data_IF_389801167378
#
_entry.id   IF_389801167378
#
_cell.length_a   1.000
_cell.length_b   1.000
_cell.length_c   1.000
_cell.angle_alpha   90.00
_cell.angle_beta   90.00
_cell.angle_gamma   90.00
#
_symmetry.space_group_name_H-M   'P 1'
#
loop_
_entity.id
_entity.type
_entity.pdbx_description
1 polymer ?
#
# COMPACT_ATOMS: atom_id res chain seq x y z
N UNK A 1 -2.43 23.74 -50.65
CA UNK A 1 -2.91 24.19 -49.21
C UNK A 1 -3.38 23.05 -48.39
N UNK A 2 -2.77 23.12 -47.17
CA UNK A 2 -3.71 21.99 -46.34
C UNK A 2 -4.90 22.56 -45.96
N UNK A 3 -5.82 21.26 -45.96
CA UNK A 3 -7.29 21.71 -45.27
C UNK A 3 -6.67 22.32 -43.85
N UNK A 4 -7.64 23.48 -43.44
CA UNK A 4 -7.35 24.23 -42.37
C UNK A 4 -7.97 22.89 -40.71
N UNK A 5 -7.97 22.36 -41.29
CA UNK A 5 -8.35 20.88 -40.39
C UNK A 5 -7.29 19.76 -39.79
N UNK A 6 -6.19 20.57 -41.17
CA UNK A 6 -4.85 19.59 -40.80
C UNK A 6 -3.94 20.36 -39.65
N UNK A 7 -4.37 21.52 -40.09
CA UNK A 7 -3.01 22.57 -39.34
C UNK A 7 -2.80 21.76 -37.71
N UNK A 8 -1.50 21.52 -37.28
CA UNK A 8 -1.64 21.18 -36.35
C UNK A 8 -0.20 22.24 -35.27
N UNK A 9 -0.38 22.55 -34.30
CA UNK A 9 0.64 23.61 -33.55
C UNK A 9 1.32 22.84 -32.30
N UNK A 10 2.56 23.19 -31.83
CA UNK A 10 3.33 22.64 -31.06
C UNK A 10 2.65 23.23 -29.36
N UNK A 11 2.37 22.22 -28.58
CA UNK A 11 1.87 22.49 -27.55
C UNK A 11 2.83 21.98 -26.68
N UNK A 12 4.06 20.78 -26.30
CA UNK A 12 4.88 20.15 -25.26
C UNK A 12 6.32 20.22 -26.40
N UNK A 13 7.31 20.32 -25.26
CA UNK A 13 8.60 20.12 -26.11
C UNK A 13 8.71 18.34 -25.64
N UNK A 14 9.80 18.07 -26.55
CA UNK A 14 10.13 16.23 -25.88
C UNK A 14 10.45 16.13 -24.40
N UNK A 15 11.36 17.14 -23.94
CA UNK A 15 12.03 16.96 -22.49
C UNK A 15 10.17 17.10 -21.50
N UNK A 16 9.58 17.82 -21.87
CA UNK A 16 7.92 18.28 -20.90
C UNK A 16 7.49 16.90 -20.90
N UNK A 17 7.55 16.12 -21.95
CA UNK A 17 7.02 15.25 -22.17
C UNK A 17 7.14 13.93 -21.55
N UNK A 18 8.86 13.39 -21.51
CA UNK A 18 9.40 12.92 -21.00
C UNK A 18 9.39 13.00 -19.19
N UNK A 19 9.66 14.76 -18.28
CA UNK A 19 9.00 14.67 -17.21
C UNK A 19 7.75 14.16 -16.74
N UNK A 20 6.74 14.40 -17.80
CA UNK A 20 5.30 13.64 -17.43
C UNK A 20 5.38 12.36 -17.66
N UNK A 21 6.05 11.77 -18.25
CA UNK A 21 5.79 10.61 -18.36
C UNK A 21 7.40 9.61 -17.08
N UNK A 22 7.98 10.56 -17.00
CA UNK A 22 8.14 10.01 -15.51
C UNK A 22 7.48 10.14 -13.72
N UNK A 23 7.09 11.16 -14.35
CA UNK A 23 5.67 11.19 -13.29
C UNK A 23 4.31 10.27 -13.15
N UNK A 24 4.18 10.48 -14.34
CA UNK A 24 2.74 9.46 -14.51
C UNK A 24 3.30 7.97 -13.82
N UNK A 25 5.04 7.29 -14.32
CA UNK A 25 5.09 6.23 -13.85
C UNK A 25 5.14 6.37 -12.36
N UNK A 26 6.32 7.34 -11.62
CA UNK A 26 6.50 7.18 -10.41
C UNK A 26 5.39 7.51 -9.42
N UNK A 27 4.08 8.08 -9.85
CA UNK A 27 3.09 8.54 -9.44
C UNK A 27 2.37 7.32 -9.40
N UNK A 28 2.03 6.64 -10.82
CA UNK A 28 1.42 5.38 -10.55
C UNK A 28 1.89 3.93 -9.95
N UNK A 29 3.29 3.91 -9.73
CA UNK A 29 4.08 3.02 -8.90
C UNK A 29 3.49 3.21 -7.17
N UNK A 30 3.52 4.38 -6.97
CA UNK A 30 3.18 5.48 -5.40
C UNK A 30 1.85 5.08 -5.27
N UNK A 31 1.23 4.81 -6.14
CA UNK A 31 -0.55 4.60 -6.17
C UNK A 31 -0.55 3.21 -5.50
N UNK A 32 0.03 2.29 -6.66
CA UNK A 32 0.11 0.96 -6.47
C UNK A 32 0.55 0.18 -5.67
N UNK A 33 1.78 0.85 -5.02
CA UNK A 33 2.53 0.14 -4.04
C UNK A 33 1.59 1.04 -2.50
N UNK A 34 1.38 2.19 -2.14
CA UNK A 34 0.97 2.94 -0.99
C UNK A 34 -0.62 2.83 -0.54
N UNK A 35 -1.60 2.94 -1.50
CA UNK A 35 -2.93 2.33 -1.24
C UNK A 35 -3.08 0.69 -0.57
N UNK A 36 -2.77 0.22 -1.70
CA UNK A 36 -2.63 -1.88 -0.69
C UNK A 36 -2.04 -1.39 0.41
N UNK A 37 -0.65 -1.00 0.94
CA UNK A 37 -0.38 -0.43 1.93
C UNK A 37 -1.67 0.03 3.48
N UNK A 38 -1.98 1.13 2.51
CA UNK A 38 -3.29 1.56 3.46
C UNK A 38 -4.60 0.70 3.95
N UNK A 39 -4.49 -0.09 2.72
CA UNK A 39 -6.08 -0.78 2.67
C UNK A 39 -5.78 -2.43 2.82
N UNK A 40 -4.44 -2.97 3.87
CA UNK A 40 -3.80 -4.00 3.97
C UNK A 40 -5.02 -5.07 4.22
N UNK A 41 -6.14 -5.25 4.73
CA UNK A 41 -6.99 -6.47 4.95
C UNK A 41 -7.91 -6.14 3.97
N UNK A 42 -7.92 -5.47 2.38
CA UNK A 42 -8.52 -5.84 1.63
C UNK A 42 -8.26 -6.87 0.80
N UNK A 43 -9.10 -8.00 0.43
CA UNK A 43 -8.44 -9.20 -0.65
C UNK A 43 -7.81 -8.92 -1.99
N UNK A 44 -7.88 -7.35 -2.44
CA UNK A 44 -7.52 -6.82 -3.57
C UNK A 44 -6.36 -6.61 -3.10
N UNK A 45 -5.82 -5.82 -2.10
CA UNK A 45 -4.74 -4.99 -1.56
C UNK A 45 -3.63 -6.25 -1.41
N UNK A 46 -4.29 -7.79 -0.36
CA UNK A 46 -3.15 -8.40 0.13
C UNK A 46 -2.89 -9.48 -1.39
N UNK A 47 -3.83 -9.43 -2.57
CA UNK A 47 -3.20 -9.95 -4.15
C UNK A 47 -2.21 -9.18 -4.48
N UNK A 48 -2.40 -7.50 -4.60
CA UNK A 48 -1.02 -7.24 -5.10
C UNK A 48 -0.32 -7.07 -4.35
N UNK A 49 -0.29 -6.81 -2.46
CA UNK A 49 1.25 -7.48 -1.99
C UNK A 49 1.68 -8.27 -1.92
N UNK A 50 1.12 -9.72 -2.52
CA UNK A 50 1.40 -11.01 -2.72
C UNK A 50 2.17 -10.90 -4.38
N UNK A 51 1.77 -10.34 -4.63
CA UNK A 51 2.02 -10.62 -6.77
C UNK A 51 3.18 -9.42 -6.68
N UNK A 52 3.21 -8.48 -5.85
CA UNK A 52 4.81 -7.51 -5.76
C UNK A 52 5.66 -8.41 -4.63
N UNK A 53 6.09 -9.54 -4.54
CA UNK A 53 6.84 -10.48 -3.37
C UNK A 53 6.45 -9.88 -1.89
N UNK A 54 5.66 -9.18 -1.59
CA UNK A 54 5.49 -9.15 0.17
C UNK A 54 5.28 -7.78 0.58
N UNK A 55 5.15 -7.25 1.63
CA UNK A 55 4.76 -6.25 2.00
C UNK A 55 6.23 -5.09 2.12
N UNK A 56 7.33 -6.07 2.44
CA UNK A 56 8.99 -5.69 2.50
C UNK A 56 9.16 -4.82 1.17
N UNK A 57 9.16 -6.05 0.08
CA UNK A 57 9.58 -5.61 -1.24
C UNK A 57 8.67 -4.54 -1.62
N UNK A 58 7.02 -4.40 -1.46
CA UNK A 58 6.46 -3.28 -1.96
C UNK A 58 6.64 -1.82 -1.46
N UNK A 59 7.28 -2.00 0.12
CA UNK A 59 7.63 -0.62 1.32
C UNK A 59 9.00 -0.07 0.41
N UNK A 60 10.14 -1.00 -0.38
CA UNK A 60 11.06 -0.46 -0.76
C UNK A 60 11.02 -0.60 -2.41
N UNK A 61 9.72 -0.63 -2.93
CA UNK A 61 9.32 -0.08 -4.30
C UNK A 61 8.87 1.27 -3.85
N UNK A 62 7.63 1.53 -3.27
CA UNK A 62 7.21 2.89 -2.81
C UNK A 62 8.09 3.73 -2.63
N UNK A 63 9.07 3.70 -1.29
CA UNK A 63 10.66 4.30 -1.75
C UNK A 63 11.20 4.94 -2.53
N UNK A 64 11.31 4.08 -2.79
CA UNK A 64 12.35 4.28 -4.64
C UNK A 64 11.44 5.13 -5.26
N UNK A 65 10.30 4.85 -5.62
CA UNK A 65 9.00 5.74 -6.29
C UNK A 65 9.34 6.88 -6.13
N UNK A 66 9.20 7.27 -4.51
CA UNK A 66 9.16 8.57 -3.79
C UNK A 66 10.12 9.28 -4.09
N UNK A 67 11.84 8.70 -4.09
CA UNK A 67 12.84 9.35 -4.21
C UNK A 67 12.79 9.89 -6.03
N UNK A 68 12.24 8.59 -6.79
CA UNK A 68 12.50 9.49 -7.93
C UNK A 68 11.70 10.72 -8.29
N UNK A 69 9.96 10.51 -7.95
CA UNK A 69 9.26 11.60 -7.88
C UNK A 69 9.90 12.97 -7.28
N UNK A 70 10.53 12.79 -6.17
CA UNK A 70 10.89 13.77 -5.64
C UNK A 70 12.34 14.55 -6.42
N UNK A 71 13.21 13.70 -7.04
CA UNK A 71 14.01 13.90 -7.92
C UNK A 71 13.63 14.85 -9.34
N UNK A 72 12.22 14.62 -10.20
CA UNK A 72 12.00 14.56 -10.84
C UNK A 72 10.85 16.38 -10.52
N UNK A 73 10.83 15.95 -9.47
CA UNK A 73 10.06 17.67 -9.00
C UNK A 73 11.40 19.05 -8.62
N UNK A 74 12.21 18.16 -7.83
CA UNK A 74 13.48 19.51 -8.12
C UNK A 74 14.28 19.62 -9.87
N UNK A 75 14.52 18.26 -10.73
CA UNK A 75 14.49 18.66 -11.88
C UNK A 75 13.48 19.82 -12.84
N UNK A 76 12.84 19.81 -12.35
CA UNK A 76 11.41 20.05 -13.01
C UNK A 76 11.35 21.77 -12.52
N UNK A 77 11.38 22.57 -11.15
CA UNK A 77 12.26 23.21 -10.43
C UNK A 77 13.30 23.94 -11.08
N UNK A 78 14.45 23.12 -11.52
CA UNK A 78 15.09 24.20 -12.08
C UNK A 78 15.09 24.22 -13.86
N UNK A 79 14.30 23.18 -14.24
CA UNK A 79 14.08 23.85 -15.73
C UNK A 79 13.03 24.62 -15.39
N UNK A 80 11.92 24.99 -15.00
CA UNK A 80 11.54 26.13 -14.69
C UNK A 80 11.81 27.26 -14.15
N UNK A 81 12.83 27.33 -13.09
CA UNK A 81 13.53 28.43 -13.36
C UNK A 81 14.37 28.95 -14.26
N UNK A 82 14.77 28.17 -15.23
CA UNK A 82 15.46 28.60 -16.43
C UNK A 82 14.32 29.55 -17.31
N UNK A 83 13.56 28.64 -17.34
CA UNK A 83 11.97 29.29 -18.54
C UNK A 83 12.36 31.01 -17.89
N UNK A 84 11.98 30.94 -16.61
CA UNK A 84 11.90 32.44 -16.14
C UNK A 84 12.56 33.51 -15.51
N UNK A 85 13.29 33.30 -15.22
CA UNK A 85 14.71 33.49 -14.64
C UNK A 85 15.77 34.30 -16.07
N UNK A 86 15.95 33.28 -17.00
CA UNK A 86 16.79 32.76 -18.29
C UNK A 86 15.98 33.60 -19.52
N UNK A 87 15.09 32.77 -20.29
CA UNK A 87 14.39 33.08 -20.94
C UNK A 87 13.42 34.27 -20.64
N UNK A 88 13.01 34.49 -19.30
CA UNK A 88 11.77 35.26 -19.54
C UNK A 88 10.43 34.98 -20.14
N UNK A 89 10.36 33.88 -20.03
CA UNK A 89 9.08 33.20 -20.46
C UNK A 89 7.88 33.73 -19.48
N UNK A 90 6.76 33.95 -20.05
CA UNK A 90 5.53 34.00 -19.35
C UNK A 90 5.57 33.16 -18.29
N UNK A 91 4.63 33.69 -17.37
CA UNK A 91 4.82 32.61 -15.90
C UNK A 91 3.26 32.00 -15.96
N UNK A 92 2.82 31.23 -16.97
CA UNK A 92 1.56 30.81 -17.47
C UNK A 92 0.57 30.10 -16.51
N UNK A 93 1.62 29.47 -15.56
CA UNK A 93 0.68 28.57 -15.09
C UNK A 93 1.08 29.37 -13.23
N UNK A 94 1.05 30.57 -13.23
CA UNK A 94 0.39 30.98 -12.04
C UNK A 94 -0.82 31.10 -12.22
N UNK A 95 -1.53 31.14 -10.93
CA UNK A 95 -3.25 31.66 -11.41
C UNK A 95 -3.19 32.89 -11.24
N UNK A 96 -4.03 33.71 -11.52
CA UNK A 96 -4.56 34.80 -11.90
C UNK A 96 -5.90 35.36 -11.58
N UNK A 97 -6.37 36.72 -11.32
CA UNK A 97 -7.88 37.24 -11.14
C UNK A 97 -8.67 36.80 -12.45
N UNK A 98 -7.87 36.31 -13.66
CA UNK A 98 -8.45 35.84 -15.10
C UNK A 98 -9.11 34.63 -14.98
N UNK A 99 -8.17 33.95 -14.00
CA UNK A 99 -8.65 32.46 -13.76
C UNK A 99 -9.76 31.94 -13.17
N UNK A 100 -10.27 33.34 -11.94
CA UNK A 100 -11.51 33.18 -10.99
C UNK A 100 -12.63 33.59 -12.24
N UNK A 101 -12.08 34.62 -12.93
CA UNK A 101 -13.52 35.48 -13.67
C UNK A 101 -13.74 33.87 -15.18
N UNK A 102 -12.62 33.28 -15.50
CA UNK A 102 -12.81 32.20 -16.72
C UNK A 102 -13.72 31.22 -15.99
N UNK A 103 -13.45 30.33 -14.97
CA UNK A 103 -13.84 29.78 -13.79
C UNK A 103 -15.67 30.06 -13.83
N UNK A 104 -16.04 31.12 -13.27
CA UNK A 104 -17.47 31.82 -13.73
C UNK A 104 -17.93 31.91 -14.79
N UNK A 105 -17.37 32.32 -15.98
CA UNK A 105 -17.45 32.19 -17.25
C UNK A 105 -18.10 30.66 -17.68
N UNK A 106 -17.06 30.00 -17.40
CA UNK A 106 -17.17 28.50 -17.91
C UNK A 106 -18.54 27.85 -16.85
N UNK A 107 -18.89 27.89 -15.64
CA UNK A 107 -19.72 27.43 -15.00
C UNK A 107 -21.14 27.83 -15.91
N UNK A 108 -21.27 29.40 -16.08
CA UNK A 108 -22.44 29.76 -16.91
C UNK A 108 -22.61 29.55 -17.92
N UNK A 109 -21.65 29.33 -18.37
CA UNK A 109 -21.81 28.27 -20.09
C UNK A 109 -22.22 27.00 -19.88
N UNK A 110 -21.69 26.41 -19.13
CA UNK A 110 -22.31 24.53 -19.03
C UNK A 110 -23.82 25.31 -18.08
N UNK A 111 -24.47 26.10 -17.26
CA UNK A 111 -25.23 26.07 -17.22
C UNK A 111 -26.51 26.29 -18.00
N UNK A 112 -25.67 26.57 -19.15
CA UNK A 112 -26.94 27.39 -20.69
C UNK A 112 -26.83 29.06 -20.24
N UNK A 113 -26.54 29.37 -19.39
CA UNK A 113 -26.43 30.84 -18.85
C UNK A 113 -26.24 31.66 -19.90
N UNK A 114 -24.99 31.62 -20.46
CA UNK A 114 -23.46 32.10 -21.59
C UNK A 114 -23.70 31.47 -22.93
N UNK A 115 -23.60 31.85 -23.99
CA UNK A 115 -23.86 31.30 -25.25
C UNK A 115 -22.96 31.30 -25.77
N UNK A 116 -21.72 31.57 -25.13
CA UNK A 116 -20.27 31.37 -26.01
C UNK A 116 -19.43 30.42 -24.43
N UNK A 117 -18.62 29.99 -24.90
CA UNK A 117 -17.54 29.04 -24.32
C UNK A 117 -16.30 30.61 -23.73
N UNK A 118 -16.07 30.48 -22.67
CA UNK A 118 -14.98 31.50 -22.53
C UNK A 118 -13.67 30.89 -23.44
N UNK A 119 -13.11 32.33 -23.82
CA UNK A 119 -11.81 32.33 -24.32
C UNK A 119 -10.59 31.87 -23.33
N UNK A 120 -9.98 30.59 -23.20
CA UNK A 120 -8.95 30.16 -22.26
C UNK A 120 -7.48 30.40 -23.15
N UNK A 121 -6.55 30.57 -22.21
CA UNK A 121 -5.19 30.57 -22.14
C UNK A 121 -4.15 29.62 -22.43
N UNK A 122 -3.33 29.81 -23.06
CA UNK A 122 -2.40 28.37 -22.96
C UNK A 122 -2.56 27.59 -21.84
N UNK A 123 -2.81 27.87 -20.54
CA UNK A 123 -3.13 26.90 -19.84
C UNK A 123 -4.55 27.33 -18.70
N UNK A 124 -5.77 26.51 -19.14
CA UNK A 124 -7.06 27.28 -18.83
C UNK A 124 -6.52 26.93 -16.89
N UNK A 125 -7.97 27.26 -16.53
CA UNK A 125 -7.86 27.20 -15.37
C UNK A 125 -7.82 26.07 -14.33
N UNK A 126 -8.25 24.84 -15.25
CA UNK A 126 -8.36 23.24 -14.74
C UNK A 126 -7.29 23.06 -14.43
N UNK A 127 -6.31 23.01 -15.63
CA UNK A 127 -5.03 22.78 -15.63
C UNK A 127 -3.90 23.16 -14.85
N UNK A 128 -4.23 24.43 -14.00
CA UNK A 128 -3.32 25.10 -13.40
C UNK A 128 -4.23 24.68 -12.11
N UNK A 129 -5.25 24.27 -11.47
CA UNK A 129 -6.09 23.91 -10.47
C UNK A 129 -5.07 22.59 -9.90
N UNK A 130 -5.01 21.79 -11.08
CA UNK A 130 -4.13 20.32 -10.79
C UNK A 130 -3.06 20.87 -10.68
N UNK A 131 -2.36 21.26 -11.34
CA UNK A 131 -0.94 21.74 -11.29
C UNK A 131 -0.44 22.09 -9.99
N UNK A 132 -1.48 23.27 -9.19
CA UNK A 132 -0.93 23.40 -7.91
C UNK A 132 -1.56 22.68 -6.83
N UNK A 133 -2.74 21.66 -6.89
CA UNK A 133 -3.25 20.26 -6.53
C UNK A 133 -1.78 19.73 -6.30
N UNK A 134 -1.64 19.10 -7.24
CA UNK A 134 -0.07 18.43 -6.83
C UNK A 134 1.42 19.27 -6.64
N UNK A 135 1.75 20.45 -6.78
CA UNK A 135 2.23 21.28 -6.13
C UNK A 135 2.09 21.09 -4.25
N UNK A 136 0.79 21.48 -3.88
CA UNK A 136 0.19 20.93 -2.70
C UNK A 136 0.67 19.57 -2.06
N UNK A 137 -0.03 18.65 -2.83
CA UNK A 137 0.21 17.09 -2.30
C UNK A 137 1.57 16.39 -2.60
N UNK A 138 2.82 17.28 -3.60
CA UNK A 138 4.13 17.27 -3.31
C UNK A 138 4.30 17.59 -1.79
N UNK A 139 4.38 18.88 -1.28
CA UNK A 139 4.56 19.05 -0.32
C UNK A 139 4.28 18.06 1.00
N UNK A 140 3.11 18.39 0.68
CA UNK A 140 2.25 17.33 2.18
C UNK A 140 2.95 15.53 2.13
N UNK A 141 2.73 15.58 1.33
CA UNK A 141 3.09 13.78 0.73
C UNK A 141 4.98 13.72 1.18
N UNK A 142 5.74 14.43 0.86
CA UNK A 142 7.03 14.79 1.20
C UNK A 142 7.57 14.63 2.46
N UNK A 143 6.61 15.72 3.08
CA UNK A 143 6.82 15.96 4.73
C UNK A 143 6.06 14.55 5.53
N UNK A 144 5.20 13.96 5.24
CA UNK A 144 3.93 13.11 6.16
C UNK A 144 5.05 11.82 5.62
N UNK A 145 5.79 11.80 5.00
CA UNK A 145 6.11 10.49 4.04
C UNK A 145 7.41 10.46 5.19
N UNK A 146 8.12 11.66 5.51
CA UNK A 146 9.59 11.64 6.02
C UNK A 146 9.00 11.40 7.16
N UNK A 147 8.14 11.85 8.04
CA UNK A 147 7.61 11.72 9.15
C UNK A 147 7.66 10.19 9.58
N UNK A 148 6.99 9.24 8.59
CA UNK A 148 6.50 7.74 8.76
C UNK A 148 8.05 6.68 8.09
N UNK A 149 9.17 7.54 7.56
CA UNK A 149 10.21 7.05 6.46
C UNK A 149 11.25 7.46 8.37
N UNK A 150 11.18 8.23 9.08
CA UNK A 150 11.89 8.48 10.14
C UNK A 150 11.40 9.16 11.26
N UNK A 151 10.64 7.72 11.95
CA UNK A 151 9.56 8.47 13.38
C UNK A 151 10.18 8.71 14.53
N UNK A 152 11.59 8.29 14.68
CA UNK A 152 12.39 8.13 15.74
C UNK A 152 12.49 9.66 16.18
N UNK A 153 13.66 10.23 14.61
CA UNK A 153 13.76 11.75 14.73
C UNK A 153 12.64 12.92 14.88
N UNK A 154 11.55 12.56 14.08
CA UNK A 154 9.85 12.69 14.26
C UNK A 154 9.57 13.22 16.05
N UNK A 155 9.67 12.18 16.90
CA UNK A 155 9.36 11.49 18.18
C UNK A 155 10.44 13.00 19.10
N UNK A 156 11.51 12.95 18.17
CA UNK A 156 12.48 14.13 19.25
C UNK A 156 12.19 15.23 18.77
N UNK A 157 11.64 16.01 17.51
CA UNK A 157 11.40 16.87 16.86
C UNK A 157 10.37 17.50 17.51
N UNK A 158 8.91 16.68 17.24
CA UNK A 158 7.71 16.58 17.50
C UNK A 158 7.33 15.83 18.69
N UNK A 159 6.23 15.91 19.02
CA UNK A 159 5.13 15.10 20.24
C UNK A 159 4.54 13.75 19.52
N UNK A 160 4.49 12.61 20.01
CA UNK A 160 4.72 11.56 19.71
C UNK A 160 2.79 11.54 18.26
N UNK A 161 2.34 12.69 18.72
CA UNK A 161 1.05 12.31 18.01
C UNK A 161 0.75 12.70 16.89
N UNK A 162 2.41 13.45 16.86
CA UNK A 162 2.54 13.69 14.88
C UNK A 162 2.64 12.90 14.11
N UNK A 163 3.30 11.36 14.09
CA UNK A 163 3.41 10.11 13.69
C UNK A 163 2.10 9.61 13.29
N UNK A 164 0.99 9.64 14.01
CA UNK A 164 -0.57 8.36 13.51
C UNK A 164 -0.88 10.04 12.97
N UNK A 165 -1.17 11.05 13.07
CA UNK A 165 -1.55 12.47 12.66
C UNK A 165 -0.98 11.95 10.92
N UNK A 166 0.42 12.23 10.75
CA UNK A 166 1.22 11.90 9.56
C UNK A 166 0.23 11.23 9.29
N UNK A 167 0.50 9.90 9.49
CA UNK A 167 0.26 8.45 8.90
C UNK A 167 -1.51 8.48 8.21
N UNK A 168 -2.77 9.15 8.65
CA UNK A 168 -4.11 9.94 8.70
C UNK A 168 -3.49 10.63 7.63
N UNK A 169 -3.02 11.52 7.57
CA UNK A 169 -2.67 12.74 6.67
C UNK A 169 -2.15 12.16 4.99
N UNK A 170 -1.03 11.67 5.38
CA UNK A 170 -0.06 11.12 3.96
C UNK A 170 -1.42 9.59 3.43
N UNK A 171 -2.07 9.25 3.95
CA UNK A 171 -2.88 7.98 3.40
C UNK A 171 -4.63 9.07 3.10
N UNK A 172 -4.60 9.74 3.46
CA UNK A 172 -5.75 10.34 3.14
C UNK A 172 -5.58 11.10 1.94
N UNK A 173 -4.58 12.06 1.82
CA UNK A 173 -4.13 12.80 0.77
C UNK A 173 -3.42 12.05 -0.29
N UNK A 174 -2.98 10.93 -0.07
CA UNK A 174 -3.18 9.93 -1.02
C UNK A 174 -4.26 9.47 -1.74
N UNK A 175 -5.08 9.06 -0.63
CA UNK A 175 -6.63 8.52 -1.79
C UNK A 175 -7.26 9.83 -2.33
N UNK A 176 -7.25 11.02 -1.71
CA UNK A 176 -7.53 12.03 -2.47
C UNK A 176 -6.95 12.44 -4.20
N UNK A 177 -5.42 12.45 -4.15
CA UNK A 177 -4.09 12.50 -4.57
C UNK A 177 -4.58 11.08 -6.19
N UNK A 178 -5.32 10.18 -6.11
CA UNK A 178 -5.72 8.81 -7.00
C UNK A 178 -6.92 9.23 -7.25
N UNK A 179 -7.69 9.72 -6.48
CA UNK A 179 -8.88 9.95 -6.78
C UNK A 179 -9.18 11.72 -8.05
N UNK A 180 -8.44 12.38 -7.49
CA UNK A 180 -8.48 13.76 -8.59
C UNK A 180 -7.40 13.22 -9.45
N UNK A 181 -6.62 11.84 -10.09
CA UNK A 181 -6.30 11.89 -10.80
C UNK A 181 -6.95 11.21 -11.68
N UNK A 182 -7.73 9.91 -11.43
CA UNK A 182 -8.71 9.25 -12.22
C UNK A 182 -9.43 10.04 -12.14
N UNK A 183 -10.51 10.08 -11.42
CA UNK A 183 -12.06 11.43 -11.46
C UNK A 183 -12.12 12.57 -12.43
N UNK A 184 -10.69 13.62 -12.31
CA UNK A 184 -10.39 14.57 -13.09
C UNK A 184 -9.85 14.63 -14.01
N UNK A 185 -8.47 14.78 -13.67
CA UNK A 185 -7.59 14.89 -14.94
C UNK A 185 -7.75 14.13 -15.88
N UNK A 186 -7.56 11.98 -15.46
CA UNK A 186 -8.08 11.34 -16.74
C UNK A 186 -9.35 11.59 -17.73
N UNK A 187 -10.42 12.04 -16.73
CA UNK A 187 -11.86 12.12 -17.45
C UNK A 187 -11.67 13.72 -18.54
N UNK A 188 -10.86 14.50 -18.13
CA UNK A 188 -11.17 15.34 -18.83
C UNK A 188 -9.95 14.90 -20.04
N UNK A 189 -9.13 14.92 -20.28
CA UNK A 189 -7.98 14.52 -20.62
C UNK A 189 -7.59 12.84 -21.95
N UNK A 190 -8.57 11.86 -20.83
CA UNK A 190 -8.88 10.57 -21.70
C UNK A 190 -10.13 10.14 -22.22
N UNK A 191 -11.06 11.02 -21.38
CA UNK A 191 -12.32 10.02 -21.78
C UNK A 191 -13.46 11.84 -22.38
N UNK A 192 -13.42 12.64 -21.73
CA UNK A 192 -14.41 13.71 -21.99
C UNK A 192 -13.63 14.67 -23.92
N UNK A 193 -12.40 14.18 -23.36
CA UNK A 193 -11.68 14.45 -24.51
C UNK A 193 -10.44 13.15 -24.90
N UNK A 194 -10.07 13.23 -25.96
CA UNK A 194 -8.78 11.87 -26.40
C UNK A 194 -7.53 13.06 -26.48
N UNK A 195 -6.98 13.22 -25.42
CA UNK A 195 -5.97 14.43 -26.35
C UNK A 195 -4.49 13.88 -26.07
N UNK A 196 -3.94 13.65 -27.33
CA UNK A 196 -2.59 13.24 -27.57
C UNK A 196 -1.59 14.46 -27.61
N UNK A 197 -1.47 15.20 -26.70
CA UNK A 197 -0.29 15.88 -26.69
C UNK A 197 0.09 15.99 -25.91
N UNK A 198 0.57 15.21 -24.85
CA UNK A 198 1.66 14.43 -24.01
C UNK A 198 2.59 13.80 -24.60
N UNK A 199 2.00 12.65 -25.80
CA UNK A 199 2.52 11.76 -26.84
C UNK A 199 3.29 12.55 -27.54
N UNK A 200 2.72 13.02 -28.28
CA UNK A 200 2.61 13.61 -30.04
C UNK A 200 3.35 15.10 -29.96
N UNK A 201 3.29 15.57 -28.59
CA UNK A 201 3.55 17.21 -28.53
C UNK A 201 2.97 18.61 -29.21
N UNK A 202 1.90 17.59 -29.78
CA UNK A 202 1.18 18.50 -30.81
C UNK A 202 -0.41 18.46 -30.71
N UNK A 203 -1.14 19.56 -30.83
CA UNK A 203 -2.57 19.70 -30.93
C UNK A 203 -3.10 19.94 -32.74
N UNK A 204 -4.15 19.80 -32.42
CA UNK A 204 -4.96 20.27 -34.01
C UNK A 204 -5.30 21.93 -33.60
N UNK A 205 -5.82 22.37 -35.04
CA UNK A 205 -6.36 23.61 -34.83
C UNK A 205 -7.92 24.15 -34.39
N UNK A 206 -8.55 23.04 -34.40
CA UNK A 206 -9.52 22.79 -33.91
C UNK A 206 -9.63 22.44 -32.37
N UNK A 207 -8.87 21.76 -31.71
CA UNK A 207 -8.64 21.33 -30.63
C UNK A 207 -7.74 22.50 -29.71
N UNK A 208 -6.79 23.06 -30.48
CA UNK A 208 -6.65 24.47 -29.67
C UNK A 208 -7.54 26.00 -29.52
N UNK A 209 -8.78 25.75 -30.63
CA UNK A 209 -9.65 26.90 -30.54
C UNK A 209 -10.41 26.61 -29.31
N UNK A 210 -11.07 25.34 -29.29
CA UNK A 210 -12.12 25.12 -28.07
C UNK A 210 -11.19 25.08 -26.58
N UNK A 211 -10.04 24.77 -26.43
CA UNK A 211 -9.52 24.48 -25.04
C UNK A 211 -8.46 25.56 -24.46
N UNK A 212 -7.71 26.35 -25.77
CA UNK A 212 -6.68 27.33 -25.82
C UNK A 212 -6.86 28.68 -26.66
N UNK A 213 -8.31 28.84 -26.85
CA UNK A 213 -8.53 29.79 -27.52
C UNK A 213 -7.58 31.37 -28.38
N UNK A 214 -6.93 31.49 -26.71
CA UNK A 214 -6.30 32.65 -26.51
C UNK A 214 -5.27 32.56 -27.20
N UNK A 215 -4.36 30.99 -26.60
CA UNK A 215 -2.96 30.59 -27.29
C UNK A 215 -2.71 30.64 -29.09
N UNK A 216 -4.18 30.08 -29.05
CA UNK A 216 -4.49 30.09 -30.83
C UNK A 216 -4.41 31.59 -31.27
N UNK A 217 -5.00 32.33 -30.77
CA UNK A 217 -4.63 34.12 -31.75
C UNK A 217 -3.45 34.53 -31.56
N UNK A 218 -3.21 34.12 -30.44
CA UNK A 218 -1.40 34.88 -30.33
C UNK A 218 -0.62 33.91 -31.50
N UNK A 219 -0.88 32.61 -31.65
CA UNK A 219 0.12 32.03 -32.42
C UNK A 219 -0.40 32.32 -34.22
N UNK A 220 -1.75 32.39 -34.69
CA UNK A 220 -1.62 32.76 -35.76
C UNK A 220 -1.73 34.10 -36.15
N UNK A 221 -1.67 35.20 -35.00
CA UNK A 221 -0.92 36.14 -35.15
C UNK A 221 0.59 36.54 -35.01
N UNK A 222 1.22 35.70 -35.44
CA UNK A 222 2.77 35.15 -35.56
C UNK A 222 3.62 35.73 -34.15
N UNK A 223 2.48 35.51 -32.89
CA UNK A 223 3.04 35.94 -31.83
C UNK A 223 3.82 34.88 -30.93
N UNK A 224 4.74 34.53 -31.63
CA UNK A 224 5.51 33.17 -30.52
C UNK A 224 6.41 34.47 -29.69
N UNK A 225 7.04 33.11 -28.49
CA UNK A 225 7.50 33.65 -27.26
C UNK A 225 9.13 34.37 -27.88
N UNK A 226 9.59 35.35 -28.39
CA UNK A 226 10.86 35.87 -28.43
C UNK A 226 11.65 35.41 -27.53
N UNK A 227 12.67 34.89 -27.58
CA UNK A 227 13.94 34.78 -26.85
C UNK A 227 15.01 35.68 -27.00
N UNK A 228 15.11 35.94 -25.38
CA UNK A 228 16.55 37.21 -25.49
C UNK A 228 17.62 36.93 -26.58
N UNK A 229 17.98 37.61 -26.20
CA UNK A 229 19.21 37.68 -27.21
C UNK A 229 20.53 36.90 -26.64
N UNK A 230 21.26 36.21 -27.88
CA UNK A 230 21.94 35.43 -26.91
C UNK A 230 23.28 35.92 -26.11
N UNK A 231 23.98 37.20 -26.23
CA UNK A 231 24.43 37.41 -25.07
C UNK A 231 24.07 37.79 -23.73
N UNK A 232 22.67 38.18 -23.90
CA UNK A 232 21.86 38.73 -22.66
C UNK A 232 21.53 37.27 -21.99
N UNK A 233 21.12 36.30 -22.67
CA UNK A 233 21.02 34.58 -22.42
C UNK A 233 22.52 34.23 -21.76
N UNK A 234 23.35 34.68 -22.18
CA UNK A 234 24.71 34.14 -21.97
C UNK A 234 25.01 34.63 -20.53
N UNK A 235 24.75 36.12 -20.54
CA UNK A 235 24.97 36.79 -19.41
C UNK A 235 23.94 36.25 -17.59
N UNK A 236 23.21 35.87 -18.08
CA UNK A 236 21.84 35.26 -17.44
C UNK A 236 22.42 33.59 -17.20
N UNK A 237 22.43 33.01 -17.67
CA UNK A 237 22.98 31.70 -17.60
C UNK A 237 24.63 31.64 -16.66
N UNK A 238 25.59 32.53 -17.09
CA UNK A 238 26.71 32.50 -16.27
C UNK A 238 26.31 32.84 -14.66
N UNK A 239 24.85 33.42 -14.04
CA UNK A 239 24.66 33.59 -12.82
C UNK A 239 23.83 32.37 -12.79
N UNK A 240 22.65 31.92 -13.70
CA UNK A 240 21.97 30.93 -13.32
C UNK A 240 22.60 29.31 -13.05
N UNK A 241 23.48 28.95 -13.84
CA UNK A 241 23.49 27.66 -13.66
C UNK A 241 24.64 27.50 -12.22
N UNK A 242 25.54 28.46 -11.75
CA UNK A 242 25.81 28.14 -10.58
C UNK A 242 25.12 28.21 -9.64
N UNK A 243 24.07 29.15 -9.48
CA UNK A 243 22.85 29.07 -8.75
C UNK A 243 22.09 27.72 -8.56
N UNK A 244 22.16 27.46 -9.73
CA UNK A 244 21.10 26.24 -10.29
C UNK A 244 21.85 24.69 -9.74
N UNK A 245 23.33 24.96 -9.97
CA UNK A 245 24.12 23.65 -9.30
C UNK A 245 23.96 23.65 -8.02
N UNK A 246 24.50 25.11 -7.36
CA UNK A 246 24.37 24.97 -5.83
C UNK A 246 22.48 24.26 -5.06
N UNK A 247 21.68 24.98 -6.22
CA UNK A 247 20.19 24.63 -5.25
C UNK A 247 20.08 23.04 -5.81
N UNK A 248 20.81 22.32 -6.95
CA UNK A 248 20.69 20.87 -6.86
C UNK A 248 21.36 20.29 -6.35
N UNK A 249 22.67 20.65 -6.13
CA UNK A 249 23.73 20.03 -4.72
C UNK A 249 22.57 19.79 -3.30
N UNK A 250 22.24 21.24 -2.66
CA UNK A 250 21.64 21.20 -1.43
C UNK A 250 20.28 20.12 -1.70
N UNK A 251 19.32 20.49 -2.79
CA UNK A 251 18.01 19.30 -2.50
C UNK A 251 18.58 18.01 -2.73
N UNK A 252 19.91 17.78 -3.68
CA UNK A 252 20.09 15.82 -3.42
C UNK A 252 21.06 15.79 -2.13
N UNK A 253 21.99 16.32 -1.58
CA UNK A 253 22.24 16.24 -0.06
C UNK A 253 20.70 16.39 0.90
N UNK A 254 19.68 16.99 0.85
CA UNK A 254 18.68 16.87 1.09
C UNK A 254 17.88 15.44 1.16
N UNK A 255 17.86 15.33 0.26
CA UNK A 255 16.99 14.17 -0.29
C UNK A 255 17.85 12.58 0.18
N UNK A 256 19.03 12.98 -0.15
CA UNK A 256 20.39 11.55 0.53
C UNK A 256 20.40 11.91 2.13
N UNK A 257 19.71 13.03 2.55
CA UNK A 257 19.73 13.16 4.01
C UNK A 257 18.32 12.42 4.50
N UNK A 258 17.48 12.86 4.12
CA UNK A 258 16.22 12.42 4.01
C UNK A 258 15.69 10.50 4.12
N UNK A 259 16.51 10.12 3.29
CA UNK A 259 16.64 8.85 3.01
C UNK A 259 17.67 8.06 3.88
N UNK A 260 18.42 9.08 4.65
CA UNK A 260 19.84 8.39 5.14
C UNK A 260 19.51 8.32 6.58
N UNK A 261 18.27 9.22 7.26
CA UNK A 261 18.59 9.43 8.35
C UNK A 261 17.83 8.24 9.04
N UNK A 262 17.62 7.21 8.76
CA UNK A 262 17.01 5.74 9.54
C UNK A 262 17.50 5.78 10.84
N UNK A 263 16.91 6.23 11.69
CA UNK A 263 16.76 6.09 13.15
C UNK A 263 15.25 5.54 13.35
N UNK A 264 15.35 3.89 12.80
CA UNK A 264 14.51 2.87 13.10
C UNK A 264 14.65 2.47 14.68
N UNK A 265 13.42 2.29 15.30
CA UNK A 265 13.95 1.60 16.21
C UNK A 265 14.19 -0.46 16.75
N UNK A 266 14.41 -0.96 15.40
CA UNK A 266 15.29 -1.94 15.72
C UNK A 266 15.97 -2.00 15.53
N UNK A 267 17.48 -2.03 16.04
CA UNK A 267 18.51 -2.90 15.82
C UNK A 267 18.45 -4.23 15.12
N UNK A 268 18.36 -4.16 13.70
CA UNK A 268 18.49 -5.99 13.59
C UNK A 268 19.15 -6.22 13.60
N UNK A 269 18.55 -7.07 15.02
CA UNK A 269 19.72 -8.50 15.28
C UNK A 269 20.00 -8.76 14.01
N UNK A 270 21.19 -9.43 13.80
CA UNK A 270 21.42 -10.31 12.74
C UNK A 270 20.85 -11.60 12.83
N UNK A 271 20.43 -11.88 12.16
CA UNK A 271 19.86 -13.27 12.37
C UNK A 271 20.90 -14.58 13.19
N UNK A 272 19.86 -15.04 14.07
CA UNK A 272 20.54 -15.46 15.17
C UNK A 272 21.45 -16.35 14.55
N UNK A 273 22.70 -16.28 14.31
CA UNK A 273 23.35 -18.11 14.03
C UNK A 273 22.95 -18.72 14.72
N UNK A 274 22.20 -19.54 13.82
CA UNK A 274 21.64 -21.26 13.86
C UNK A 274 22.77 -22.04 14.97
N UNK A 275 23.12 -21.87 15.30
CA UNK A 275 24.74 -22.78 16.60
C UNK A 275 23.45 -23.97 16.81
N UNK A 276 23.79 -24.74 16.76
CA UNK A 276 23.16 -25.99 17.17
C UNK A 276 22.92 -25.52 18.48
N UNK A 277 21.75 -25.62 19.04
CA UNK A 277 21.58 -25.02 20.71
C UNK A 277 22.23 -26.62 21.43
N UNK A 278 23.04 -26.71 21.44
CA UNK A 278 23.93 -27.87 22.39
C UNK A 278 23.37 -27.12 23.68
N UNK A 279 21.86 -28.07 24.41
CA UNK A 279 21.68 -27.78 25.53
C UNK A 279 22.70 -28.49 25.95
N UNK A 280 23.87 -27.83 26.83
CA UNK A 280 24.33 -28.58 28.01
C UNK A 280 23.35 -29.18 29.08
N UNK A 281 22.77 -30.35 28.94
CA UNK A 281 21.83 -30.80 30.21
C UNK A 281 22.54 -30.32 31.17
N UNK A 282 22.51 -29.39 32.37
CA UNK A 282 22.67 -29.25 33.95
C UNK A 282 22.59 -30.86 34.01
N UNK A 283 23.40 -31.09 35.02
CA UNK A 283 23.27 -32.60 35.80
C UNK A 283 22.11 -32.10 36.40
N UNK A 284 20.46 -32.78 36.35
CA UNK A 284 19.55 -32.15 37.29
C UNK A 284 19.79 -33.30 38.99
N UNK A 285 19.92 -31.85 39.89
CA UNK A 285 20.26 -32.49 40.94
C UNK A 285 19.36 -33.92 41.18
N UNK A 286 19.99 -35.04 41.70
CA UNK A 286 18.97 -36.38 41.96
C UNK A 286 18.21 -35.64 43.00
N UNK A 287 16.98 -36.11 42.66
CA UNK A 287 15.69 -35.62 43.94
C UNK A 287 16.24 -36.74 45.26
N UNK A 288 16.29 -35.86 46.03
CA UNK A 288 16.50 -36.85 47.74
C UNK A 288 15.05 -37.76 47.41
N UNK A 289 15.80 -38.83 48.00
CA UNK A 289 14.57 -40.08 47.97
C UNK A 289 13.59 -40.11 48.94
N UNK A 290 12.25 -39.93 48.75
CA UNK A 290 11.12 -39.94 49.70
C UNK A 290 11.31 -41.28 50.53
N UNK A 291 10.92 -41.27 51.71
CA UNK A 291 10.76 -42.39 52.30
C UNK A 291 9.67 -43.85 52.04
N UNK A 292 10.52 -44.76 51.57
CA UNK A 292 10.01 -45.86 50.75
C UNK A 292 8.49 -46.18 51.32
N UNK A 293 7.51 -46.29 50.81
CA UNK A 293 6.11 -46.60 50.55
C UNK A 293 6.56 -48.16 50.43
N UNK A 294 6.08 -48.96 51.08
CA UNK A 294 5.22 -50.33 51.20
C UNK A 294 5.32 -50.80 49.96
N UNK A 295 5.66 -51.85 49.59
CA UNK A 295 5.81 -52.80 48.36
C UNK A 295 4.35 -53.42 48.08
N UNK A 296 3.19 -52.84 47.23
CA UNK A 296 2.73 -53.64 46.52
C UNK A 296 3.19 -53.97 45.24
N UNK A 297 2.44 -55.64 44.46
CA UNK A 297 2.92 -56.11 43.80
C UNK A 297 3.38 -55.59 42.12
N UNK A 298 4.18 -55.26 41.46
CA UNK A 298 4.71 -55.35 40.32
C UNK A 298 4.15 -56.11 39.45
N UNK A 299 2.96 -55.61 38.47
CA UNK A 299 2.42 -55.89 37.07
C UNK A 299 3.08 -55.53 35.96
N UNK A 300 3.96 -56.05 35.50
CA UNK A 300 4.63 -56.08 33.78
C UNK A 300 2.76 -55.76 32.89
N UNK A 301 2.88 -54.71 32.48
CA UNK A 301 1.55 -54.71 31.88
C UNK A 301 0.90 -53.27 31.76
N UNK A 302 1.07 -52.31 31.41
CA UNK A 302 0.54 -51.14 31.45
C UNK A 302 -0.94 -51.05 30.66
N UNK A 303 -2.03 -52.19 31.47
CA UNK A 303 -3.43 -51.85 30.86
C UNK A 303 -3.58 -50.37 30.06
N UNK A 304 -4.18 -51.01 28.90
CA UNK A 304 -4.81 -50.28 28.27
C UNK A 304 -6.17 -48.46 29.08
N UNK A 305 -6.31 -47.74 28.87
CA UNK A 305 -6.83 -46.83 29.48
C UNK A 305 -8.43 -47.11 29.61
N UNK A 306 -8.86 -47.25 30.90
CA UNK A 306 -10.35 -48.07 30.91
C UNK A 306 -11.21 -47.03 31.26
N UNK A 307 -11.22 -46.27 31.74
CA UNK A 307 -11.69 -44.72 31.89
C UNK A 307 -11.23 -43.35 31.42
N UNK A 308 -12.29 -42.81 31.91
CA UNK A 308 -11.97 -41.24 30.51
C UNK A 308 -10.90 -40.69 31.68
N UNK A 309 -10.71 -40.32 32.81
CA UNK A 309 -9.93 -39.62 33.71
C UNK A 309 -8.14 -40.86 33.51
N UNK A 310 -8.68 -41.97 33.30
CA UNK A 310 -7.24 -42.83 33.22
C UNK A 310 -6.86 -42.99 32.35
N UNK A 311 -6.93 -41.99 31.57
CA UNK A 311 -6.20 -41.45 30.22
C UNK A 311 -7.15 -41.76 28.65
N UNK A 312 -8.05 -41.72 28.66
CA UNK A 312 -9.05 -41.66 27.32
C UNK A 312 -9.38 -40.06 27.05
N UNK A 313 -9.11 -39.52 27.76
CA UNK A 313 -9.41 -37.85 27.69
C UNK A 313 -7.92 -37.50 27.00
N UNK A 314 -6.39 -38.56 27.14
CA UNK A 314 -5.60 -37.62 26.28
C UNK A 314 -5.49 -37.99 25.00
N UNK A 315 -6.18 -39.33 24.73
CA UNK A 315 -6.55 -39.31 22.68
C UNK A 315 -7.88 -38.05 22.59
N UNK A 316 -8.77 -37.89 23.19
CA UNK A 316 -9.19 -37.06 22.75
C UNK A 316 -9.40 -35.33 22.77
N UNK A 317 -7.94 -34.96 23.51
CA UNK A 317 -7.40 -34.05 23.85
C UNK A 317 -7.05 -33.16 22.06
N UNK A 318 -6.45 -34.25 21.11
CA UNK A 318 -6.03 -34.13 20.16
C UNK A 318 -7.44 -33.71 18.99
N UNK A 319 -8.40 -33.64 19.98
CA UNK A 319 -10.02 -33.37 18.91
C UNK A 319 -10.39 -32.10 18.93
N UNK A 320 -10.21 -31.27 20.40
CA UNK A 320 -10.13 -29.69 21.15
C UNK A 320 -10.02 -28.84 20.06
N UNK A 321 -9.01 -29.00 18.83
CA UNK A 321 -8.59 -27.60 18.37
C UNK A 321 -9.45 -27.40 16.91
N UNK A 322 -10.29 -28.59 16.73
CA UNK A 322 -11.31 -28.56 15.61
C UNK A 322 -12.81 -28.64 15.98
N UNK A 323 -13.35 -29.83 17.01
CA UNK A 323 -14.20 -29.91 18.17
C UNK A 323 -14.63 -29.42 18.76
N UNK A 324 -14.79 -27.87 19.39
CA UNK A 324 -15.18 -26.84 20.40
C UNK A 324 -16.54 -26.26 20.04
N UNK A 325 -16.83 -25.56 20.91
CA UNK A 325 -18.23 -24.69 21.04
C UNK A 325 -18.99 -24.24 19.52
N UNK A 326 -17.97 -24.23 18.31
CA UNK A 326 -18.06 -23.70 17.16
C UNK A 326 -18.57 -24.68 16.07
N UNK A 327 -18.18 -25.81 16.53
CA UNK A 327 -17.82 -27.06 15.88
C UNK A 327 -19.29 -27.71 15.60
N UNK A 328 -20.38 -27.82 16.54
CA UNK A 328 -21.55 -28.98 16.43
C UNK A 328 -21.36 -30.03 17.36
N UNK A 329 -20.61 -30.20 17.45
CA UNK A 329 -19.98 -31.40 18.72
C UNK A 329 -18.75 -30.21 19.92
N UNK A 330 -18.92 -31.04 21.18
CA UNK A 330 -17.98 -30.69 21.91
C UNK A 330 -17.23 -31.61 22.47
N UNK A 331 -15.62 -31.86 22.51
CA UNK A 331 -15.20 -33.36 22.93
C UNK A 331 -14.10 -32.40 24.01
N UNK A 332 -14.47 -31.45 24.79
CA UNK A 332 -13.44 -31.08 25.71
C UNK A 332 -13.49 -31.41 27.23
N UNK A 333 -14.78 -32.23 27.34
CA UNK A 333 -15.22 -32.80 29.04
C UNK A 333 -16.53 -33.75 28.16
N UNK A 334 -15.95 -34.85 29.50
CA UNK A 334 -17.04 -35.78 29.42
C UNK A 334 -17.96 -35.96 29.21
N UNK A 335 -18.65 -34.88 29.83
CA UNK A 335 -20.23 -34.87 30.10
C UNK A 335 -20.57 -34.13 28.20
N UNK A 336 -19.84 -33.17 27.55
CA UNK A 336 -19.86 -32.29 26.58
C UNK A 336 -20.23 -33.91 25.24
N UNK A 337 -18.75 -34.64 25.53
CA UNK A 337 -18.78 -35.93 24.45
C UNK A 337 -20.22 -36.99 24.54
N UNK A 338 -21.05 -37.10 25.40
CA UNK A 338 -21.81 -37.80 25.63
C UNK A 338 -23.22 -37.25 25.27
N UNK A 339 -23.23 -36.12 25.33
CA UNK A 339 -24.45 -35.07 24.59
C UNK A 339 -24.21 -34.87 23.48
N UNK A 340 -22.95 -35.37 22.80
CA UNK A 340 -23.47 -35.16 21.42
C UNK A 340 -23.39 -33.97 20.75
N UNK A 341 -23.97 -34.14 19.44
CA UNK A 341 -24.02 -32.94 18.60
C UNK A 341 -25.08 -33.05 17.75
N UNK A 342 -25.33 -32.59 16.63
CA UNK A 342 -26.57 -32.39 15.05
C UNK A 342 -26.73 -33.92 14.44
N UNK A 343 -25.33 -34.52 14.87
CA UNK A 343 -25.35 -35.59 14.17
C UNK A 343 -25.89 -36.98 14.80
N UNK A 344 -25.92 -36.78 16.60
CA UNK A 344 -26.35 -37.22 17.45
C UNK A 344 -25.49 -37.71 18.65
N UNK A 345 -25.19 -38.57 19.59
CA UNK A 345 -24.00 -38.79 21.02
C UNK A 345 -23.38 -38.81 19.99
N UNK A 346 -22.42 -38.17 21.00
CA UNK A 346 -20.44 -38.33 20.58
C UNK A 346 -20.58 -40.01 20.80
N UNK A 347 -20.68 -40.06 21.86
CA UNK A 347 -20.24 -41.47 22.62
C UNK A 347 -21.49 -41.98 23.24
N UNK A 348 -21.89 -43.10 22.86
CA UNK A 348 -23.24 -44.15 23.09
C UNK A 348 -22.13 -45.33 23.98
N UNK A 349 -22.38 -44.80 25.57
CA UNK A 349 -21.91 -45.84 26.33
C UNK A 349 -22.73 -47.62 26.14
N UNK A 350 -21.59 -48.67 25.72
CA UNK A 350 -21.71 -49.42 25.49
C UNK A 350 -21.96 -50.54 24.06
N UNK A 351 -21.91 -48.53 23.09
CA UNK A 351 -22.19 -49.60 21.55
C UNK A 351 -21.09 -48.17 20.59
N UNK A 352 -20.36 -48.98 20.50
CA UNK A 352 -19.08 -48.04 19.83
C UNK A 352 -19.98 -47.84 18.24
N UNK A 353 -20.82 -48.77 17.51
CA UNK A 353 -21.03 -48.78 16.46
C UNK A 353 -22.50 -47.63 16.04
N UNK A 354 -23.04 -47.31 17.50
CA UNK A 354 -23.64 -46.59 17.65
C UNK A 354 -23.22 -45.11 17.95
N UNK A 355 -21.70 -45.04 18.20
CA UNK A 355 -20.86 -43.78 18.75
C UNK A 355 -20.15 -43.26 17.38
N UNK A 356 -20.71 -41.46 16.98
CA UNK A 356 -19.90 -41.28 15.88
C UNK A 356 -18.94 -41.07 16.21
N UNK A 357 -18.15 -40.55 17.28
CA UNK A 357 -16.74 -40.72 17.19
C UNK A 357 -15.95 -41.94 16.40
N UNK A 358 -16.52 -43.54 16.99
CA UNK A 358 -16.37 -44.20 15.78
C UNK A 358 -16.61 -44.40 14.57
N UNK A 359 -17.82 -44.33 14.07
CA UNK A 359 -18.09 -44.17 12.56
C UNK A 359 -16.74 -43.10 11.58
N UNK A 360 -17.36 -41.90 12.66
CA UNK A 360 -15.91 -40.55 11.48
C UNK A 360 -14.59 -41.18 11.90
N UNK A 361 -14.30 -41.69 12.51
CA UNK A 361 -12.71 -41.93 12.89
C UNK A 361 -12.73 -43.15 11.83
N UNK A 362 -13.41 -44.01 11.69
CA UNK A 362 -13.12 -45.07 11.02
C UNK A 362 -13.53 -45.23 9.28
N UNK A 363 -14.32 -43.33 9.12
CA UNK A 363 -14.31 -43.18 7.65
C UNK A 363 -13.16 -42.35 7.33
N UNK A 364 -13.29 -41.16 6.68
CA UNK A 364 -13.07 -39.63 6.10
C UNK A 364 -13.11 -38.52 6.86
N UNK A 365 -12.06 -38.33 7.75
CA UNK A 365 -11.41 -37.37 8.73
C UNK A 365 -9.98 -36.67 8.39
N UNK A 366 -10.17 -35.21 9.02
CA UNK A 366 -9.06 -34.88 8.72
C UNK A 366 -7.51 -35.42 9.56
N UNK A 367 -8.20 -35.61 10.81
CA UNK A 367 -6.88 -36.62 11.49
C UNK A 367 -7.24 -37.76 11.61
N UNK A 368 -6.53 -38.41 11.47
CA UNK A 368 -6.14 -39.72 11.86
C UNK A 368 -5.79 -40.26 13.17
N UNK A 369 -6.61 -41.25 14.50
CA UNK A 369 -5.81 -41.79 15.13
C UNK A 369 -4.94 -43.01 14.52
N UNK A 370 -4.08 -43.01 15.60
CA UNK A 370 -3.77 -44.42 15.48
C UNK A 370 -4.71 -45.51 14.98
N UNK A 371 -4.02 -46.88 15.12
CA UNK A 371 -5.06 -47.87 14.88
C UNK A 371 -5.91 -48.54 16.37
N UNK A 372 -4.33 -48.46 17.28
CA UNK A 372 -4.15 -48.47 18.42
C UNK A 372 -4.95 -47.98 19.68
N UNK A 373 -5.06 -46.41 19.28
CA UNK A 373 -5.33 -45.33 20.10
C UNK A 373 -7.52 -45.46 19.54
N UNK A 374 -7.37 -45.65 18.29
CA UNK A 374 -9.10 -45.92 17.76
C UNK A 374 -9.78 -46.84 18.71
N UNK A 375 -8.49 -48.65 18.60
CA UNK A 375 -8.99 -49.46 19.38
C UNK A 375 -8.98 -49.01 20.93
N UNK A 376 -8.39 -48.63 21.41
CA UNK A 376 -8.58 -48.34 22.87
C UNK A 376 -9.84 -46.99 23.27
N UNK A 377 -10.17 -46.20 22.37
CA UNK A 377 -11.65 -45.85 22.61
C UNK A 377 -12.77 -46.97 21.85
N UNK A 378 -12.82 -47.48 21.01
CA UNK A 378 -13.66 -48.08 20.66
C UNK A 378 -13.59 -50.20 22.43
N UNK A 379 -13.00 -49.73 22.89
CA UNK A 379 -13.03 -50.88 24.29
C UNK A 379 -13.57 -50.20 25.35
N UNK A 380 -13.21 -48.72 25.33
CA UNK A 380 -13.68 -48.03 26.57
C UNK A 380 -15.18 -47.68 26.05
N UNK A 381 -15.57 -47.31 25.06
CA UNK A 381 -17.04 -47.23 25.05
C UNK A 381 -17.69 -48.56 24.91
N UNK A 382 -17.33 -49.46 24.51
CA UNK A 382 -17.89 -51.22 24.58
C UNK A 382 -18.01 -51.44 26.28
N UNK A 383 -16.93 -50.73 27.47
CA UNK A 383 -17.03 -51.25 28.61
C UNK A 383 -17.86 -49.81 29.58
N UNK A 384 -18.96 -49.31 28.51
CA UNK A 384 -19.91 -48.40 29.42
C UNK A 384 -19.45 -47.06 29.43
N UNK A 385 -18.35 -46.89 28.53
CA UNK A 385 -17.76 -45.24 28.14
C UNK A 385 -17.20 -44.60 30.30
N UNK A 386 -16.89 -45.14 31.20
CA UNK A 386 -17.01 -45.31 31.86
C UNK A 386 -16.41 -43.53 32.49
N UNK A 387 -16.87 -42.90 33.62
CA UNK A 387 -15.92 -41.59 33.74
C UNK A 387 -14.67 -41.88 34.79
N UNK A 388 -14.82 -42.28 35.78
CA UNK A 388 -13.43 -42.81 36.45
C UNK A 388 -13.06 -44.29 36.99
#
# INVERSE_FOLDING_TARGET
>A
MMSEKTKRYMRFDVAQRIEHLILILSFTTLALTGLPQKYSLSPVSQAIIQALGGIETIRVIHRTAAIIFVLEAVYHLVVLGYKLVVLRLEASMLPGIKDARDMVEWFLFNLGLRKTHPKMPRYNFMEKMEYWAMIWGLLLMALTGFMLWNPLTTARLLPGQFIPAAKAAHGAEAVLAVLAIVLWHFYNVHIKRWNWSMIKGTLSREEMEEEHALELEKLEKGMTPVLPDPEIRRKRERVYFPAAALFTLVSLFLVVRFVTLEETSITTLPPAERLPVVVKRSPTPLPTRPPTPTTAPTAEGAAAPTTWEGGIDQIFAKCTACHGTAGGLSVKTYADLLKGGKDGPGVVPGDPDASQVVIKMRGAHPVKLSDTELQQVVDWIRAGAPEK
#
